data_IF_619928740682
#
_entry.id   IF_619928740682
#
_cell.length_a   1.000
_cell.length_b   1.000
_cell.length_c   1.000
_cell.angle_alpha   90.00
_cell.angle_beta   90.00
_cell.angle_gamma   90.00
#
_symmetry.space_group_name_H-M   'P 1'
#
loop_
_entity.id
_entity.type
_entity.pdbx_description
1 polymer ?
#
# COMPACT_ATOMS: atom_id res chain seq x y z
N UNK A 1 0.79 -0.40 -13.67
CA UNK A 1 0.59 0.77 -14.87
C UNK A 1 1.40 1.92 -14.73
N UNK A 2 2.38 2.23 -15.74
CA UNK A 2 3.45 3.65 -15.27
C UNK A 2 1.68 4.22 -16.23
N UNK A 3 1.92 5.81 -15.79
CA UNK A 3 0.73 6.61 -16.14
C UNK A 3 1.60 7.60 -16.66
N UNK A 4 2.68 8.18 -16.15
CA UNK A 4 3.62 8.58 -16.33
C UNK A 4 5.51 8.80 -15.95
N UNK A 5 6.53 9.78 -16.30
CA UNK A 5 7.27 9.49 -15.85
C UNK A 5 7.48 9.48 -13.84
N UNK A 6 6.85 9.74 -13.71
CA UNK A 6 6.41 10.22 -11.82
C UNK A 6 5.10 9.87 -11.84
N UNK A 7 4.48 9.12 -12.25
CA UNK A 7 3.41 8.48 -11.70
C UNK A 7 3.27 6.79 -11.99
N UNK A 8 3.22 5.99 -11.22
CA UNK A 8 2.66 4.41 -11.32
C UNK A 8 1.05 4.05 -10.14
N UNK A 9 0.20 3.47 -11.13
CA UNK A 9 -0.83 3.09 -10.58
C UNK A 9 -0.81 1.64 -10.84
N UNK A 10 -1.31 1.32 -9.16
CA UNK A 10 -1.23 -0.37 -9.11
C UNK A 10 -2.85 -0.23 -9.28
N UNK A 11 -3.36 -1.66 -9.91
CA UNK A 11 -4.77 -1.95 -10.37
C UNK A 11 -4.87 -2.83 -10.07
N UNK A 12 -5.95 -3.16 -9.42
CA UNK A 12 -7.09 -4.73 -8.94
C UNK A 12 -7.98 -4.57 -9.99
N UNK A 13 -8.52 -5.84 -10.78
CA UNK A 13 -9.24 -5.92 -11.62
C UNK A 13 -10.12 -4.60 -12.16
N UNK A 14 -9.43 -3.91 -12.73
CA UNK A 14 -9.39 -2.77 -13.65
C UNK A 14 -9.30 -1.15 -12.86
N UNK A 15 -9.64 -0.99 -11.06
CA UNK A 15 -9.63 -0.35 -10.06
C UNK A 15 -8.61 -0.09 -9.66
N UNK A 16 -8.51 1.66 -9.82
CA UNK A 16 -6.95 1.93 -8.79
C UNK A 16 -6.94 1.60 -7.53
N UNK A 17 -6.25 0.38 -7.13
CA UNK A 17 -6.14 0.32 -5.35
C UNK A 17 -4.95 0.80 -5.20
N UNK A 18 -3.64 1.32 -5.89
CA UNK A 18 -2.41 2.12 -5.17
C UNK A 18 -1.77 2.78 -6.20
N UNK A 19 -1.35 4.43 -5.94
CA UNK A 19 -0.70 4.63 -6.46
C UNK A 19 0.59 5.30 -6.10
N UNK A 20 1.60 5.15 -6.62
CA UNK A 20 3.19 5.83 -6.60
C UNK A 20 3.31 7.17 -7.42
N UNK A 21 3.70 8.04 -6.61
CA UNK A 21 3.58 9.26 -6.99
C UNK A 21 5.60 9.54 -6.63
N UNK A 22 6.36 10.05 -7.73
CA UNK A 22 7.89 10.39 -7.92
C UNK A 22 7.76 11.88 -7.74
N UNK A 23 8.59 12.47 -6.79
CA UNK A 23 9.01 13.97 -7.10
C UNK A 23 10.66 13.82 -6.47
N UNK A 24 11.47 14.72 -7.29
CA UNK A 24 12.87 15.05 -7.10
C UNK A 24 12.72 16.39 -6.17
N UNK A 25 13.59 16.54 -5.13
CA UNK A 25 13.88 17.74 -4.55
C UNK A 25 14.34 18.99 -5.44
N UNK A 26 14.21 20.42 -5.06
CA UNK A 26 14.58 21.22 -6.38
C UNK A 26 15.65 21.46 -6.51
N UNK A 27 16.62 20.68 -5.35
CA UNK A 27 18.01 20.90 -5.67
C UNK A 27 18.72 19.46 -6.16
N UNK A 28 17.60 18.79 -6.79
CA UNK A 28 17.79 17.58 -7.38
C UNK A 28 19.18 16.52 -6.71
N UNK A 29 18.76 16.44 -5.69
CA UNK A 29 20.05 15.75 -4.40
C UNK A 29 19.24 14.26 -3.92
N UNK A 30 17.81 14.72 -3.53
CA UNK A 30 16.59 13.90 -3.33
C UNK A 30 15.42 13.55 -4.24
N UNK A 31 15.06 12.15 -4.11
CA UNK A 31 13.79 11.59 -5.15
C UNK A 31 13.17 11.14 -4.03
N UNK A 32 11.84 11.18 -3.85
CA UNK A 32 10.50 11.04 -2.73
C UNK A 32 9.97 10.30 -3.35
N UNK A 33 9.73 8.88 -3.29
CA UNK A 33 8.40 7.98 -3.67
C UNK A 33 7.55 8.36 -2.36
N UNK A 34 6.08 8.66 -2.88
CA UNK A 34 4.97 8.44 -1.87
C UNK A 34 4.20 7.32 -2.47
N UNK A 35 3.65 5.83 -1.60
CA UNK A 35 2.77 5.47 -1.66
C UNK A 35 1.27 5.68 -1.54
N UNK A 36 0.42 6.06 -2.16
CA UNK A 36 -0.88 6.13 -1.81
C UNK A 36 -1.70 4.67 -2.05
N UNK A 37 -2.45 4.22 -0.74
CA UNK A 37 -3.40 3.32 -1.09
C UNK A 37 -4.86 4.17 -1.55
N UNK A 38 -5.68 4.01 -2.59
CA UNK A 38 -6.79 4.69 -2.83
C UNK A 38 -7.85 3.82 -2.82
N UNK A 39 -8.26 2.29 -2.73
CA UNK A 39 -8.58 1.77 -2.21
C UNK A 39 -8.51 0.59 -1.39
N UNK A 40 -9.37 -0.17 -0.91
CA UNK A 40 -8.91 -1.31 -0.24
C UNK A 40 -8.30 -2.70 -1.10
N UNK A 41 -7.36 -2.87 -1.09
CA UNK A 41 -6.96 -4.19 -1.45
C UNK A 41 -7.53 -5.55 -1.35
N UNK A 42 -8.16 -5.96 -2.24
CA UNK A 42 -9.50 -7.03 -1.63
C UNK A 42 -8.44 -8.43 -2.11
N UNK A 43 -7.48 -8.73 -2.36
CA UNK A 43 -6.90 -10.14 -2.53
C UNK A 43 -5.89 -10.58 -1.30
N UNK A 44 -6.94 -11.23 -0.16
CA UNK A 44 -6.43 -11.55 0.97
C UNK A 44 -6.97 -12.99 0.90
N UNK A 45 -6.23 -14.42 1.58
CA UNK A 45 -6.76 -15.33 1.51
C UNK A 45 -7.46 -15.80 2.76
N UNK A 46 -8.37 -15.38 3.56
CA UNK A 46 -9.33 -14.77 4.32
C UNK A 46 -9.28 -13.40 4.67
N UNK A 47 -10.41 -14.47 6.27
CA UNK A 47 -10.94 -12.93 7.26
C UNK A 47 -10.21 -13.05 8.58
N UNK A 48 -9.88 -14.56 8.65
CA UNK A 48 -9.38 -15.05 10.03
C UNK A 48 -7.89 -14.62 10.13
N UNK A 49 -7.17 -14.41 9.28
CA UNK A 49 -5.52 -14.34 9.25
C UNK A 49 -5.21 -13.14 8.80
N UNK A 50 -4.00 -12.49 9.80
CA UNK A 50 -3.01 -11.17 9.11
C UNK A 50 -2.78 -11.71 8.15
N UNK A 51 -2.28 -11.02 7.10
CA UNK A 51 -1.90 -11.10 5.98
C UNK A 51 -1.15 -10.34 5.59
N UNK A 52 0.27 -10.17 4.23
CA UNK A 52 1.34 -9.17 3.97
C UNK A 52 0.97 -9.76 2.30
N UNK A 53 0.45 -8.91 1.39
CA UNK A 53 0.51 -9.00 -0.07
C UNK A 53 1.71 -8.29 -0.61
N UNK A 54 2.91 -8.36 -1.21
CA UNK A 54 3.59 -8.18 -1.78
C UNK A 54 3.10 -7.59 -3.03
N UNK A 55 3.05 -6.47 -3.61
CA UNK A 55 2.99 -5.20 -4.39
C UNK A 55 4.21 -5.26 -5.60
N UNK A 56 5.46 -5.79 -5.25
CA UNK A 56 6.21 -5.68 -6.03
C UNK A 56 7.30 -4.25 -5.48
N UNK A 57 8.10 -4.44 -6.81
CA UNK A 57 9.09 -3.21 -6.36
C UNK A 57 9.55 -2.42 -7.71
N UNK A 58 9.81 -0.73 -7.56
CA UNK A 58 10.00 -0.13 -8.73
C UNK A 58 11.23 0.50 -8.22
N UNK A 59 12.03 0.51 -9.36
CA UNK A 59 13.32 1.40 -9.56
C UNK A 59 13.11 2.34 -9.79
N UNK A 60 14.07 3.29 -9.01
CA UNK A 60 14.18 4.75 -9.27
C UNK A 60 15.21 4.86 -9.35
N UNK A 61 15.78 5.59 -10.49
CA UNK A 61 16.82 5.89 -11.66
C UNK A 61 17.50 7.70 -11.51
N UNK A 62 18.35 8.05 -10.98
CA UNK A 62 18.97 9.56 -10.69
C UNK A 62 19.89 9.40 -12.15
N UNK A 63 19.84 10.50 -12.86
CA UNK A 63 20.65 10.66 -14.22
C UNK A 63 21.10 12.23 -13.87
N UNK A 64 22.55 12.68 -13.55
CA UNK A 64 23.02 13.70 -13.54
C UNK A 64 23.44 14.13 -14.84
N UNK A 65 24.61 15.42 -15.25
CA UNK A 65 24.18 16.18 -16.26
C UNK A 65 25.21 15.72 -17.38
N UNK A 66 26.35 14.68 -16.63
CA UNK A 66 26.95 14.21 -17.34
C UNK A 66 26.47 12.56 -17.97
N UNK A 67 25.80 12.02 -17.43
CA UNK A 67 24.88 11.00 -17.75
C UNK A 67 24.97 9.75 -17.26
N UNK A 68 26.01 10.63 -15.48
CA UNK A 68 26.15 9.02 -14.71
C UNK A 68 24.86 8.66 -13.81
N UNK A 69 24.81 7.47 -13.98
CA UNK A 69 23.33 6.90 -12.92
C UNK A 69 23.50 6.41 -11.68
N UNK A 70 22.91 6.60 -10.61
CA UNK A 70 22.41 6.26 -9.51
C UNK A 70 21.24 5.45 -10.01
N UNK A 71 21.35 4.52 -9.01
CA UNK A 71 19.89 3.84 -8.83
C UNK A 71 19.37 3.21 -7.29
N UNK A 72 18.12 3.91 -6.86
CA UNK A 72 17.43 3.03 -5.74
C UNK A 72 16.58 2.07 -6.15
N UNK A 73 15.86 1.30 -5.00
CA UNK A 73 14.50 0.50 -5.00
C UNK A 73 13.73 0.81 -3.95
N UNK A 74 11.95 0.63 -4.28
CA UNK A 74 11.41 0.51 -3.26
C UNK A 74 10.39 -0.16 -3.51
N UNK A 75 10.42 -1.22 -2.68
CA UNK A 75 9.59 -2.43 -2.11
C UNK A 75 8.34 -2.20 -1.44
N UNK A 76 7.13 -2.74 -2.17
CA UNK A 76 5.73 -2.26 -1.66
C UNK A 76 4.89 -3.89 -0.95
N UNK A 77 4.37 -3.52 -0.02
CA UNK A 77 3.32 -4.47 0.42
C UNK A 77 2.11 -3.63 1.03
N UNK A 78 1.13 -4.51 0.94
CA UNK A 78 -0.20 -4.16 1.76
C UNK A 78 -0.75 -5.38 2.50
N UNK A 79 -0.88 -5.16 4.13
CA UNK A 79 -1.19 -6.04 4.94
C UNK A 79 -2.48 -5.80 5.36
N UNK A 80 -3.27 -6.91 5.28
CA UNK A 80 -5.09 -7.09 6.13
C UNK A 80 -4.58 -7.50 7.60
N UNK A 81 -5.56 -6.77 8.59
CA UNK A 81 -5.51 -7.32 9.55
C UNK A 81 -6.63 -8.42 10.17
N UNK A 82 -6.06 -9.20 11.13
CA UNK A 82 -7.68 -10.04 11.65
C UNK A 82 -8.16 -8.87 12.86
N UNK A 83 -9.89 -8.79 12.55
CA UNK A 83 -10.78 -8.30 13.35
C UNK A 83 -10.69 -8.59 15.00
N UNK A 84 -10.37 -8.24 16.07
CA UNK A 84 -10.56 -8.97 17.23
C UNK A 84 -11.61 -8.09 17.92
N UNK A 85 -12.21 -8.60 18.99
CA UNK A 85 -12.91 -8.43 20.05
C UNK A 85 -12.65 -8.71 21.19
N UNK A 86 -13.00 -7.93 22.46
CA UNK A 86 -12.72 -8.44 23.66
C UNK A 86 -14.27 -7.80 24.47
N UNK A 87 -14.61 -8.87 25.47
CA UNK A 87 -15.79 -8.56 26.02
C UNK A 87 -15.03 -8.88 28.05
N UNK A 88 -14.97 -7.36 28.54
CA UNK A 88 -14.49 -7.26 29.46
C UNK A 88 -16.13 -7.16 30.96
N UNK A 89 -15.89 -7.67 31.55
CA UNK A 89 -17.39 -8.05 32.63
C UNK A 89 -17.84 -9.50 32.35
N UNK A 90 -19.33 -9.37 33.48
CA UNK A 90 -19.96 -10.28 33.79
C UNK A 90 -21.50 -9.91 31.96
N UNK A 91 -21.04 -10.92 31.16
CA UNK A 91 -21.95 -10.95 30.12
C UNK A 91 -23.47 -11.34 31.26
N UNK A 92 -24.57 -10.54 31.05
CA UNK A 92 -25.42 -11.29 31.80
C UNK A 92 -26.39 -11.03 30.53
N UNK A 93 -26.97 -12.40 30.24
CA UNK A 93 -28.42 -12.90 28.84
C UNK A 93 -29.52 -12.34 29.79
N UNK A 94 -30.38 -11.71 29.50
CA UNK A 94 -31.98 -11.91 29.67
C UNK A 94 -33.16 -12.84 29.24
N UNK A 95 -33.26 -13.85 29.69
CA UNK A 95 -34.16 -14.75 29.01
C UNK A 95 -35.03 -14.36 28.55
N UNK A 96 -35.77 -13.60 27.24
CA UNK A 96 -36.42 -12.96 26.17
C UNK A 96 -36.39 -12.18 25.84
N UNK A 97 -34.89 -11.85 25.75
CA UNK A 97 -34.46 -10.72 25.15
C UNK A 97 -34.23 -11.62 23.20
N UNK A 98 -35.37 -10.72 22.37
CA UNK A 98 -35.02 -11.19 21.13
C UNK A 98 -34.12 -10.10 20.42
N UNK A 99 -32.86 -10.88 19.53
CA UNK A 99 -32.25 -10.51 18.50
C UNK A 99 -32.70 -9.60 17.50
#
# INVERSE_FOLDING_TARGET
>A
ERVSDSEIVGRDNGEPVVRLSLVASADKTQATVTATLLSNYGQHPGIDADDVQSLGTVAVVATDLDGDEASGSVSLSVSDDVPSVSVAGPATVVEGERI
#
